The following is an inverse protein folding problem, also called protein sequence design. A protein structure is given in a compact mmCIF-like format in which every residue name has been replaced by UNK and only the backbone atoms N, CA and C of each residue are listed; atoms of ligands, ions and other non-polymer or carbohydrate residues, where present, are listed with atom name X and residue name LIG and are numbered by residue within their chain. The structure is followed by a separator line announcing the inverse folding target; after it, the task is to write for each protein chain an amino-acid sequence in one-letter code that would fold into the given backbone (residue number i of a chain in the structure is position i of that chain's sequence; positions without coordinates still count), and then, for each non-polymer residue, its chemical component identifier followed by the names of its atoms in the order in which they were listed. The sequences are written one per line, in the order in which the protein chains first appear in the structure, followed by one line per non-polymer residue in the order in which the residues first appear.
data_IF_817952183705
#
_entry.id   IF_817952183705
#
_cell.length_a   1.000
_cell.length_b   1.000
_cell.length_c   1.000
_cell.angle_alpha   90.00
_cell.angle_beta   90.00
_cell.angle_gamma   90.00
#
_symmetry.space_group_name_H-M   'P 1'
#
loop_
_entity.id
_entity.type
_entity.pdbx_description
1 polymer ?
#
# COMPACT_ATOMS: atom_id res chain seq x y z
N UNK A 1 -21.80 37.92 -12.04
CA UNK A 1 -21.39 36.59 -12.52
C UNK A 1 -19.95 36.12 -11.80
N UNK A 2 -20.58 35.34 -10.47
CA UNK A 2 -19.15 34.61 -9.61
C UNK A 2 -18.84 33.37 -10.11
N UNK A 3 -18.32 32.90 -11.33
CA UNK A 3 -17.61 31.57 -11.61
C UNK A 3 -17.43 30.95 -9.83
N UNK A 4 -18.07 29.75 -9.84
CA UNK A 4 -17.53 28.58 -8.62
C UNK A 4 -16.33 28.23 -9.17
N UNK A 5 -15.30 28.94 -8.25
CA UNK A 5 -14.24 28.41 -8.34
C UNK A 5 -14.43 27.12 -7.15
N UNK A 6 -14.93 25.88 -7.64
CA UNK A 6 -14.63 24.46 -7.47
C UNK A 6 -13.27 24.21 -6.87
N UNK A 7 -12.86 24.59 -5.77
CA UNK A 7 -11.26 23.99 -4.43
C UNK A 7 -11.21 22.99 -5.70
N UNK A 8 -10.42 22.57 -6.61
CA UNK A 8 -10.30 20.86 -7.16
C UNK A 8 -8.66 20.89 -6.05
N UNK A 9 -9.34 19.89 -5.43
CA UNK A 9 -8.69 18.86 -4.21
C UNK A 9 -7.19 18.19 -5.30
N UNK A 10 -6.27 18.70 -5.35
CA UNK A 10 -4.76 17.75 -5.21
C UNK A 10 -5.08 16.67 -5.09
N UNK A 11 -4.48 16.00 -5.96
CA UNK A 11 -4.17 14.35 -5.97
C UNK A 11 -3.16 14.15 -5.29
N UNK A 12 -3.32 13.20 -4.29
CA UNK A 12 -2.10 12.76 -3.41
C UNK A 12 -1.31 12.10 -4.32
N UNK A 13 -1.38 11.17 -5.27
CA UNK A 13 -0.57 10.50 -6.21
C UNK A 13 -0.81 10.64 -8.09
N UNK A 14 -0.28 11.20 -8.63
CA UNK A 14 -0.49 12.10 -10.16
C UNK A 14 0.33 11.51 -11.26
N UNK A 15 -0.25 10.24 -11.70
CA UNK A 15 0.46 10.08 -13.04
C UNK A 15 -0.12 10.19 -14.48
N UNK A 16 1.14 10.42 -15.56
CA UNK A 16 0.85 11.46 -16.79
C UNK A 16 1.40 10.89 -17.72
N UNK A 17 0.59 10.01 -19.05
CA UNK A 17 1.51 9.43 -20.40
C UNK A 17 2.32 8.26 -19.43
N UNK A 18 2.24 7.33 -18.84
CA UNK A 18 3.58 7.03 -17.52
C UNK A 18 4.06 6.06 -18.80
N UNK A 19 5.01 5.71 -19.25
CA UNK A 19 5.56 4.30 -20.21
C UNK A 19 6.64 3.76 -19.69
N UNK A 20 7.00 2.59 -19.62
CA UNK A 20 8.14 1.73 -19.57
C UNK A 20 8.72 1.01 -20.64
N UNK A 21 9.52 1.35 -20.62
CA UNK A 21 9.96 -0.10 -21.43
C UNK A 21 11.31 -0.82 -20.81
N UNK A 22 11.50 -2.13 -20.59
CA UNK A 22 12.24 -2.97 -20.83
C UNK A 22 13.26 -3.30 -21.68
N UNK A 23 14.52 -3.43 -21.75
CA UNK A 23 14.98 -3.97 -22.84
C UNK A 23 15.70 -5.47 -22.24
N UNK A 24 15.41 -6.81 -22.77
CA UNK A 24 15.72 -8.03 -22.61
C UNK A 24 16.57 -8.66 -23.77
N UNK A 25 17.76 -8.63 -23.43
CA UNK A 25 18.45 -8.90 -24.09
C UNK A 25 18.39 -7.70 -26.13
N UNK A 26 18.13 -8.45 -27.05
CA UNK A 26 17.52 -7.71 -28.10
C UNK A 26 16.55 -6.98 -28.21
N UNK A 27 15.39 -7.67 -27.16
CA UNK A 27 13.76 -7.20 -26.96
C UNK A 27 13.81 -6.14 -26.47
N UNK A 28 12.18 -5.62 -26.85
CA UNK A 28 11.96 -4.33 -26.17
C UNK A 28 10.70 -4.93 -25.68
N UNK A 29 10.27 -4.95 -24.39
CA UNK A 29 9.27 -4.97 -23.57
C UNK A 29 8.70 -3.89 -23.36
N UNK A 30 7.53 -3.71 -23.82
CA UNK A 30 6.51 -2.21 -23.23
C UNK A 30 5.47 -2.99 -22.00
N UNK A 31 6.16 -2.78 -21.01
CA UNK A 31 5.45 -3.00 -19.70
C UNK A 31 4.45 -1.81 -19.12
N UNK A 32 4.70 -0.62 -19.51
CA UNK A 32 3.35 0.01 -19.14
C UNK A 32 3.31 0.70 -20.38
N UNK A 33 2.22 1.70 -20.95
CA UNK A 33 1.74 2.27 -22.22
C UNK A 33 1.21 3.43 -22.32
N UNK A 34 1.61 4.68 -21.31
CA UNK A 34 0.65 5.88 -21.79
C UNK A 34 -0.27 5.83 -20.45
N UNK A 35 -0.20 5.24 -19.33
CA UNK A 35 -1.10 5.40 -18.52
C UNK A 35 -1.12 6.72 -17.78
N UNK A 36 -2.41 7.18 -17.09
CA UNK A 36 -2.74 7.99 -16.57
C UNK A 36 -3.40 7.79 -15.47
N UNK A 37 -3.40 8.11 -13.99
CA UNK A 37 -4.37 7.59 -13.18
C UNK A 37 -4.27 9.17 -11.83
N UNK A 38 -5.37 9.27 -10.91
CA UNK A 38 -5.65 9.62 -9.95
C UNK A 38 -6.05 9.68 -8.85
N UNK A 39 -4.88 9.13 -7.58
CA UNK A 39 -5.22 8.83 -6.16
C UNK A 39 -5.48 9.94 -5.18
N UNK A 40 -6.52 10.23 -4.36
CA UNK A 40 -6.60 10.90 -3.68
C UNK A 40 -5.71 10.93 -2.02
N UNK A 41 -6.12 11.69 -1.30
CA UNK A 41 -5.80 11.20 0.07
C UNK A 41 -6.88 10.57 1.10
N UNK A 42 -6.51 9.44 1.60
CA UNK A 42 -6.93 9.12 2.31
C UNK A 42 -7.83 7.71 1.29
N UNK A 43 -7.59 7.66 0.23
CA UNK A 43 -8.43 6.54 -0.63
C UNK A 43 -7.80 5.31 -0.60
N UNK A 44 -8.50 4.32 -0.51
CA UNK A 44 -8.00 2.83 -0.30
C UNK A 44 -8.04 2.42 -1.94
N UNK A 45 -7.04 2.53 -2.88
CA UNK A 45 -6.78 2.09 -4.12
C UNK A 45 -6.31 0.51 -4.28
N UNK A 46 -6.97 -0.19 -5.55
CA UNK A 46 -6.73 -1.67 -6.08
C UNK A 46 -6.12 -1.06 -7.31
N UNK A 47 -4.97 -1.59 -7.93
CA UNK A 47 -4.62 -1.71 -9.08
C UNK A 47 -4.57 -3.53 -9.37
N UNK A 48 -5.78 -3.57 -10.45
CA UNK A 48 -6.06 -5.41 -10.47
C UNK A 48 -6.10 -5.53 -11.94
N UNK A 49 -4.96 -6.80 -11.80
CA UNK A 49 -5.45 -7.48 -13.12
C UNK A 49 -4.41 -8.59 -13.26
N UNK A 50 -4.45 -9.38 -13.95
CA UNK A 50 -3.64 -10.86 -14.23
C UNK A 50 -2.12 -10.53 -14.27
N UNK A 51 -1.51 -11.66 -13.81
CA UNK A 51 0.29 -11.83 -13.62
C UNK A 51 0.89 -11.04 -14.95
N UNK A 52 1.58 -10.42 -15.03
CA UNK A 52 2.40 -9.76 -16.46
C UNK A 52 1.52 -8.57 -16.78
N UNK A 53 0.54 -8.09 -16.03
CA UNK A 53 -0.30 -6.90 -16.73
C UNK A 53 0.55 -5.47 -16.69
N UNK A 54 1.65 -5.66 -15.47
CA UNK A 54 2.18 -4.50 -15.64
C UNK A 54 2.01 -3.37 -14.00
N UNK A 55 1.43 -4.28 -13.33
CA UNK A 55 0.89 -3.59 -12.07
C UNK A 55 2.20 -3.27 -11.05
N UNK A 56 3.09 -4.81 -10.84
CA UNK A 56 4.30 -4.58 -9.83
C UNK A 56 4.92 -2.78 -10.54
N UNK A 57 5.19 -2.96 -12.45
CA UNK A 57 5.99 -1.82 -12.60
C UNK A 57 5.34 -0.55 -12.39
N UNK A 58 4.32 -0.53 -12.22
CA UNK A 58 3.56 0.73 -12.10
C UNK A 58 3.95 0.97 -10.86
N UNK A 59 3.75 0.49 -9.89
CA UNK A 59 3.89 0.44 -8.23
C UNK A 59 5.29 1.17 -8.18
N UNK A 60 6.24 0.02 -8.64
CA UNK A 60 7.57 0.38 -8.09
C UNK A 60 7.81 1.67 -9.16
N UNK A 61 7.01 1.81 -10.10
CA UNK A 61 7.23 3.65 -10.79
C UNK A 61 7.18 4.95 -9.67
N UNK A 62 5.84 4.26 -9.46
CA UNK A 62 5.27 5.18 -8.12
C UNK A 62 6.00 5.26 -7.02
N UNK A 63 6.80 4.48 -6.38
CA UNK A 63 7.40 4.07 -5.33
C UNK A 63 8.69 4.76 -5.59
N UNK A 64 9.09 5.01 -6.83
CA UNK A 64 10.57 5.86 -7.26
C UNK A 64 11.41 5.04 -7.21
N UNK A 65 11.10 3.91 -7.26
CA UNK A 65 12.25 2.45 -7.53
C UNK A 65 12.71 2.18 -8.77
N UNK A 66 11.85 2.76 -9.78
CA UNK A 66 12.01 2.71 -11.21
C UNK A 66 11.79 3.95 -11.90
N UNK A 67 12.76 4.39 -12.65
CA UNK A 67 12.27 5.86 -13.64
C UNK A 67 11.25 5.16 -15.27
N UNK A 68 10.66 6.11 -15.33
CA UNK A 68 9.67 6.15 -16.47
C UNK A 68 10.69 6.27 -17.70
N UNK A 69 10.27 5.76 -18.65
CA UNK A 69 10.99 6.08 -20.15
C UNK A 69 10.30 7.06 -20.52
N UNK A 70 9.21 7.19 -20.42
CA UNK A 70 8.57 8.75 -20.80
C UNK A 70 7.07 9.11 -19.56
N UNK A 71 6.55 10.41 -19.62
CA UNK A 71 5.56 10.45 -18.82
C UNK A 71 6.20 11.35 -17.62
N UNK A 72 5.09 11.51 -16.32
CA UNK A 72 5.18 11.88 -14.92
C UNK A 72 4.50 10.98 -13.95
N UNK A 73 5.40 11.38 -12.88
CA UNK A 73 4.78 11.19 -11.82
C UNK A 73 4.55 12.53 -10.89
N UNK A 74 3.84 12.54 -9.82
CA UNK A 74 3.81 13.61 -8.81
C UNK A 74 2.95 13.30 -7.68
N UNK A 75 3.62 13.08 -6.95
CA UNK A 75 3.22 12.58 -5.29
C UNK A 75 3.05 13.55 -4.05
N UNK A 76 1.97 14.47 -3.58
CA UNK A 76 1.65 15.13 -2.41
C UNK A 76 2.78 16.73 -3.24
N UNK A 77 2.63 17.04 -4.51
CA UNK A 77 3.00 18.35 -5.16
C UNK A 77 4.34 18.10 -5.54
N UNK A 78 5.31 16.67 -5.63
CA UNK A 78 6.64 16.43 -5.58
C UNK A 78 6.48 15.51 -7.04
N UNK A 79 7.14 15.84 -8.08
CA UNK A 79 7.84 15.45 -9.20
C UNK A 79 8.97 14.11 -9.11
N UNK A 80 8.38 12.82 -8.45
CA UNK A 80 9.69 12.11 -8.35
C UNK A 80 10.34 11.81 -9.12
N UNK A 81 9.43 11.39 -10.68
CA UNK A 81 10.70 11.24 -11.52
C UNK A 81 11.96 12.16 -11.97
N UNK A 82 11.66 13.34 -11.40
CA UNK A 82 13.00 14.10 -11.75
C UNK A 82 13.92 14.28 -10.65
N UNK A 83 13.42 13.47 -9.28
CA UNK A 83 14.31 13.62 -8.30
C UNK A 83 15.61 12.59 -8.17
N UNK A 84 16.88 12.81 -7.76
CA UNK A 84 18.00 12.00 -7.76
C UNK A 84 17.83 11.16 -7.03
N UNK A 85 18.61 9.64 -6.78
CA UNK A 85 18.38 8.60 -5.81
C UNK A 85 18.02 9.14 -5.06
N UNK A 86 19.60 9.89 -4.18
CA UNK A 86 19.27 10.43 -2.71
C UNK A 86 17.99 11.34 -2.06
N UNK A 87 17.42 12.04 -3.46
CA UNK A 87 16.29 12.47 -2.97
C UNK A 87 15.12 11.70 -2.65
N UNK A 88 15.27 10.69 -3.51
CA UNK A 88 13.99 9.95 -3.42
C UNK A 88 14.34 8.75 -2.53
N UNK A 89 15.14 8.85 -1.83
CA UNK A 89 15.40 7.76 -0.51
C UNK A 89 14.69 8.49 0.62
N UNK A 90 15.22 9.76 0.34
CA UNK A 90 14.33 10.75 1.46
C UNK A 90 13.47 11.01 1.67
N UNK A 91 12.40 11.12 0.12
CA UNK A 91 11.13 10.94 0.12
C UNK A 91 10.58 9.52 0.53
N UNK A 92 11.06 8.85 0.42
CA UNK A 92 10.65 7.55 0.68
C UNK A 92 10.22 7.36 1.95
N UNK A 93 11.68 7.53 2.48
CA UNK A 93 11.75 7.17 3.99
C UNK A 93 10.60 8.25 4.99
N UNK A 94 10.30 9.52 4.21
CA UNK A 94 9.19 10.56 5.18
C UNK A 94 7.97 10.07 4.32
N UNK A 95 7.49 9.62 3.40
CA UNK A 95 6.25 9.63 2.98
C UNK A 95 5.39 8.31 2.94
N UNK A 96 6.63 7.26 2.55
CA UNK A 96 6.17 5.68 2.09
C UNK A 96 6.37 5.01 3.11
N UNK A 97 5.28 3.74 2.97
CA UNK A 97 5.41 2.26 4.23
C UNK A 97 5.02 1.05 2.44
N UNK A 98 6.21 0.33 2.78
CA UNK A 98 5.88 -0.74 1.53
C UNK A 98 5.40 -2.26 2.52
N UNK A 99 4.76 -2.83 2.05
CA UNK A 99 4.22 -3.99 2.52
C UNK A 99 4.57 -5.35 1.07
N UNK A 100 5.04 -6.34 1.34
CA UNK A 100 5.70 -6.77 0.01
C UNK A 100 5.08 -8.76 0.34
N UNK A 101 4.76 -9.21 -1.02
CA UNK A 101 3.95 -10.36 -1.01
C UNK A 101 5.67 -11.43 -0.18
N UNK A 102 6.51 -11.30 0.01
CA UNK A 102 7.80 -12.19 0.10
C UNK A 102 8.01 -11.63 1.87
N UNK A 103 7.47 -10.77 2.17
CA UNK A 103 7.76 -10.30 3.59
C UNK A 103 8.48 -8.92 3.46
N UNK A 104 9.88 -9.61 2.94
CA UNK A 104 11.24 -8.63 3.14
C UNK A 104 11.67 -8.60 4.87
N UNK A 105 11.50 -9.41 5.33
CA UNK A 105 11.90 -9.18 6.81
C UNK A 105 13.54 -9.32 6.70
N UNK A 106 14.26 -9.19 8.00
CA UNK A 106 15.37 -9.21 7.85
C UNK A 106 15.63 -10.92 8.84
N UNK A 107 16.03 -11.64 8.16
CA UNK A 107 16.37 -13.39 8.78
C UNK A 107 16.58 -12.69 10.31
N UNK A 108 18.18 -12.36 10.16
CA UNK A 108 18.48 -12.35 11.79
C UNK A 108 18.63 -11.48 12.62
N UNK A 109 16.96 -10.30 12.11
CA UNK A 109 16.84 -9.60 13.06
C UNK A 109 15.26 -10.07 13.43
N UNK A 110 14.88 -9.80 15.05
CA UNK A 110 13.56 -10.06 15.83
C UNK A 110 12.74 -9.00 15.26
N UNK A 111 11.54 -9.33 15.71
CA UNK A 111 10.21 -8.57 15.32
C UNK A 111 10.53 -7.28 15.87
N UNK A 112 10.65 -6.83 16.65
CA UNK A 112 10.78 -5.51 16.88
C UNK A 112 12.18 -4.74 16.26
N UNK A 113 13.17 -5.43 16.23
CA UNK A 113 14.27 -5.22 14.97
C UNK A 113 13.92 -4.36 13.71
N UNK A 114 12.52 -5.32 13.40
CA UNK A 114 12.31 -5.16 11.38
C UNK A 114 11.54 -4.06 11.92
N UNK A 115 10.20 -3.79 12.90
CA UNK A 115 9.99 -2.94 12.75
C UNK A 115 9.84 -1.35 13.07
N UNK A 116 11.45 -1.57 13.79
CA UNK A 116 12.05 -0.27 14.57
C UNK A 116 12.91 0.17 13.47
N UNK A 117 13.04 -0.64 12.06
CA UNK A 117 14.21 -0.18 11.01
C UNK A 117 14.15 0.73 10.28
N UNK A 118 12.61 1.40 9.73
CA UNK A 118 12.48 2.64 9.49
C UNK A 118 12.53 3.87 10.42
N UNK A 119 12.61 3.74 11.68
CA UNK A 119 12.76 4.66 12.55
C UNK A 119 14.36 5.17 12.58
N UNK A 120 14.64 4.03 12.86
CA UNK A 120 16.31 3.51 12.99
C UNK A 120 17.30 4.44 11.88
N UNK A 121 16.22 4.37 10.47
CA UNK A 121 16.76 4.96 9.53
C UNK A 121 16.61 7.12 9.75
N UNK A 122 15.64 6.56 10.18
CA UNK A 122 14.94 8.36 10.20
C UNK A 122 15.57 8.62 11.50
N UNK A 123 16.50 8.19 12.00
CA UNK A 123 17.66 8.95 12.77
C UNK A 123 17.04 8.92 14.87
N UNK A 124 16.01 8.19 14.54
CA UNK A 124 15.32 7.82 15.91
C UNK A 124 16.27 7.43 17.07
N UNK A 125 15.60 7.66 18.23
CA UNK A 125 16.70 7.23 19.45
C UNK A 125 16.53 6.01 19.83
N UNK A 126 17.22 4.79 19.83
CA UNK A 126 16.76 3.40 19.90
C UNK A 126 15.63 2.88 20.86
N UNK A 127 15.43 3.54 22.22
CA UNK A 127 14.86 3.60 23.07
C UNK A 127 13.01 3.97 22.68
N UNK A 128 12.97 4.92 21.85
CA UNK A 128 11.73 5.63 21.52
C UNK A 128 11.63 4.61 20.44
N UNK A 129 12.35 4.63 19.10
CA UNK A 129 12.12 3.69 18.01
C UNK A 129 11.27 1.81 18.19
N UNK A 130 11.93 1.60 19.63
CA UNK A 130 11.12 0.19 20.21
C UNK A 130 10.32 0.10 20.84
N UNK A 131 9.95 1.60 21.53
CA UNK A 131 8.76 1.55 22.15
C UNK A 131 7.73 1.33 21.06
N UNK A 132 7.93 2.32 19.95
CA UNK A 132 6.88 2.24 18.97
C UNK A 132 6.59 1.24 18.74
N UNK A 133 7.88 0.44 18.18
CA UNK A 133 7.60 -0.97 17.53
C UNK A 133 6.93 -1.46 18.22
N UNK A 134 7.11 -1.92 19.47
CA UNK A 134 6.30 -2.78 20.65
C UNK A 134 5.12 -2.47 20.06
N UNK A 135 4.14 -0.63 20.43
CA UNK A 135 3.17 -0.93 20.58
C UNK A 135 2.40 -1.32 18.94
N UNK A 136 3.45 -0.88 17.90
CA UNK A 136 2.66 -1.73 16.83
C UNK A 136 2.57 -2.87 16.68
N UNK A 137 3.51 -3.98 17.05
CA UNK A 137 2.94 -5.24 17.17
C UNK A 137 2.23 -5.80 18.06
N UNK A 138 1.78 -5.06 19.03
CA UNK A 138 0.62 -5.20 19.85
C UNK A 138 -0.47 -5.00 18.99
N UNK A 139 -0.53 -3.93 18.29
CA UNK A 139 -1.72 -3.58 17.60
C UNK A 139 -2.33 -4.71 16.34
N UNK A 140 -1.01 -5.43 16.16
CA UNK A 140 -0.76 -6.42 14.69
C UNK A 140 -1.20 -7.39 15.39
N UNK A 141 -1.44 -7.97 16.78
CA UNK A 141 -1.44 -9.34 17.49
C UNK A 141 -0.45 -9.55 17.85
N UNK A 142 0.72 -9.35 17.47
CA UNK A 142 1.93 -9.98 17.64
C UNK A 142 2.41 -9.76 18.91
N UNK A 143 2.11 -9.03 20.28
CA UNK A 143 2.23 -8.91 21.44
C UNK A 143 3.48 -10.09 22.07
N UNK A 144 2.85 -11.58 22.00
CA UNK A 144 3.83 -12.65 22.37
C UNK A 144 4.56 -13.34 21.60
N UNK A 145 4.68 -12.61 20.48
CA UNK A 145 6.40 -12.99 19.54
C UNK A 145 7.11 -11.79 19.36
N UNK A 146 7.28 -10.54 19.86
CA UNK A 146 7.89 -9.36 19.78
C UNK A 146 9.86 -9.74 19.78
N UNK A 147 9.92 -10.67 20.27
CA UNK A 147 11.84 -11.28 20.35
C UNK A 147 11.83 -12.67 19.09
N UNK A 148 10.48 -13.11 18.96
CA UNK A 148 10.62 -14.06 17.86
C UNK A 148 11.41 -13.34 16.22
N UNK A 149 12.47 -14.60 15.75
CA UNK A 149 12.85 -13.93 14.18
C UNK A 149 11.97 -14.71 13.50
N UNK A 150 12.16 -14.09 11.91
CA UNK A 150 11.20 -14.47 10.99
C UNK A 150 11.07 -16.19 10.59
N UNK A 151 12.10 -16.68 10.50
CA UNK A 151 12.62 -18.14 11.09
C UNK A 151 11.57 -18.57 11.79
N UNK A 152 11.23 -18.42 13.15
CA UNK A 152 10.32 -18.49 14.25
C UNK A 152 8.67 -18.24 14.05
N UNK A 153 8.48 -17.57 12.94
CA UNK A 153 7.02 -17.16 12.68
C UNK A 153 6.55 -18.02 11.89
N UNK A 154 5.23 -18.12 11.56
CA UNK A 154 4.47 -18.24 10.69
C UNK A 154 4.42 -17.72 9.49
N UNK A 155 4.07 -17.61 8.28
CA UNK A 155 3.49 -16.86 7.22
C UNK A 155 2.76 -15.91 7.48
N UNK A 156 1.54 -15.73 7.59
CA UNK A 156 0.94 -14.60 8.54
C UNK A 156 1.70 -13.85 9.75
N UNK A 157 2.45 -14.74 10.43
CA UNK A 157 2.64 -13.50 11.35
C UNK A 157 4.18 -13.00 11.00
N UNK A 158 4.73 -13.38 9.77
CA UNK A 158 5.88 -12.36 9.25
C UNK A 158 4.88 -11.35 8.38
N UNK A 159 4.00 -11.71 7.56
CA UNK A 159 3.34 -10.74 6.67
C UNK A 159 2.63 -9.88 7.75
N UNK A 160 2.06 -10.03 9.28
CA UNK A 160 1.92 -9.19 10.28
C UNK A 160 2.81 -8.21 10.84
N UNK A 161 4.19 -8.73 10.99
CA UNK A 161 5.44 -8.10 10.91
C UNK A 161 5.72 -7.42 9.85
N UNK A 162 5.59 -7.35 8.77
CA UNK A 162 5.72 -6.49 7.25
C UNK A 162 5.11 -5.52 7.27
N UNK A 163 3.55 -5.68 7.64
CA UNK A 163 2.71 -4.56 7.91
C UNK A 163 3.11 -3.66 9.00
N UNK A 164 3.69 -3.91 9.95
CA UNK A 164 3.91 -3.45 11.54
C UNK A 164 5.02 -2.70 11.08
N UNK A 165 5.97 -3.11 10.07
CA UNK A 165 6.92 -2.23 9.72
C UNK A 165 6.65 -0.97 8.91
N UNK A 166 5.55 -1.50 8.11
CA UNK A 166 5.22 -0.19 6.81
C UNK A 166 4.29 0.54 7.23
N UNK A 167 3.38 0.34 9.01
CA UNK A 167 2.81 1.53 9.50
C UNK A 167 3.43 2.56 10.21
N UNK A 168 4.39 1.99 11.36
CA UNK A 168 5.28 1.89 12.38
C UNK A 168 5.56 3.97 12.42
N UNK A 169 6.46 3.96 10.86
CA UNK A 169 6.65 5.32 10.65
C UNK A 169 5.54 6.75 10.68
N UNK A 170 4.21 6.21 9.86
CA UNK A 170 2.99 6.81 9.88
C UNK A 170 3.35 7.83 9.24
N UNK A 171 3.32 6.59 7.33
CA UNK A 171 3.61 7.19 6.43
C UNK A 171 2.30 7.92 5.99
N UNK A 172 2.53 8.90 5.00
CA UNK A 172 1.39 9.27 3.82
C UNK A 172 0.26 8.49 2.86
N UNK A 173 1.46 7.80 2.73
CA UNK A 173 0.98 6.70 1.62
C UNK A 173 1.41 5.19 1.28
N UNK A 174 0.84 3.94 1.54
CA UNK A 174 1.09 2.92 2.22
C UNK A 174 0.97 2.25 0.46
N UNK A 175 2.15 1.54 0.15
CA UNK A 175 2.25 0.37 -0.86
C UNK A 175 2.00 -0.74 -0.78
N UNK A 176 1.10 -1.84 -0.78
CA UNK A 176 1.08 -3.14 -0.79
C UNK A 176 1.00 -3.97 -2.12
N UNK A 177 1.98 -4.43 -2.56
CA UNK A 177 2.15 -5.86 -3.49
C UNK A 177 1.80 -7.08 -3.20
N UNK A 178 0.65 -7.47 -3.43
CA UNK A 178 0.28 -8.64 -3.21
C UNK A 178 0.24 -9.40 -1.81
N UNK A 179 -0.31 -8.38 -0.96
CA UNK A 179 -0.10 -8.31 0.92
C UNK A 179 -0.02 -9.87 1.28
N UNK A 180 -1.76 -10.62 0.24
CA UNK A 180 -2.20 -12.16 0.87
C UNK A 180 -1.66 -13.01 -0.11
N UNK A 181 -0.74 -13.02 -1.29
CA UNK A 181 -0.53 -14.17 -1.92
C UNK A 181 0.16 -15.43 -1.41
N UNK A 182 0.90 -15.27 -0.60
CA UNK A 182 1.42 -16.47 0.44
C UNK A 182 0.37 -17.06 1.30
N UNK A 183 -0.69 -16.39 1.12
CA UNK A 183 -1.86 -16.80 3.06
C UNK A 183 -2.85 -17.54 2.57
N UNK A 184 -3.27 -18.50 3.49
CA UNK A 184 -4.41 -18.86 3.34
C UNK A 184 -5.80 -18.20 3.32
N UNK A 185 -7.32 -18.33 3.27
CA UNK A 185 -8.18 -17.44 2.65
C UNK A 185 -8.34 -16.75 4.51
N UNK A 186 -8.59 -17.55 5.65
CA UNK A 186 -8.82 -16.74 6.77
C UNK A 186 -8.27 -15.63 7.19
N UNK A 187 -6.34 -16.61 7.19
CA UNK A 187 -5.55 -15.27 7.56
C UNK A 187 -5.93 -14.26 6.33
N UNK A 188 -5.65 -14.21 4.85
CA UNK A 188 -6.01 -13.46 4.21
C UNK A 188 -7.26 -11.93 4.58
N UNK A 189 -7.93 -12.54 4.58
CA UNK A 189 -9.69 -11.66 5.35
C UNK A 189 -8.73 -11.06 6.58
N UNK A 190 -8.43 -11.44 7.46
CA UNK A 190 -8.06 -10.81 9.00
C UNK A 190 -6.69 -9.90 8.30
N UNK A 191 -5.63 -10.53 7.78
CA UNK A 191 -4.79 -9.03 7.31
C UNK A 191 -5.08 -7.83 6.70
N UNK A 192 -5.97 -8.23 5.62
CA UNK A 192 -6.66 -7.12 5.07
C UNK A 192 -7.86 -6.26 5.58
N UNK A 193 -8.51 -6.60 6.45
CA UNK A 193 -9.44 -5.62 7.73
C UNK A 193 -8.14 -5.17 8.38
N UNK A 194 -7.32 -5.74 9.07
CA UNK A 194 -6.17 -5.31 9.84
C UNK A 194 -5.34 -3.91 8.67
N UNK A 195 -5.07 -4.11 8.15
CA UNK A 195 -4.55 -2.93 7.19
C UNK A 195 -5.37 -2.35 6.46
N UNK A 196 -6.28 -2.04 6.29
CA UNK A 196 -7.44 -1.18 5.48
C UNK A 196 -7.93 -0.26 7.16
N UNK A 197 -8.11 -1.01 8.28
CA UNK A 197 -8.51 -0.57 9.19
C UNK A 197 -7.41 0.37 9.75
N UNK A 198 -6.32 -0.03 9.47
CA UNK A 198 -4.90 0.96 9.60
C UNK A 198 -4.99 1.62 9.63
N UNK A 199 -5.13 2.30 7.95
CA UNK A 199 -4.97 2.90 6.88
C UNK A 199 -5.60 4.07 7.11
N UNK A 200 -7.50 3.71 7.27
CA UNK A 200 -8.45 4.52 7.78
C UNK A 200 -8.30 5.11 9.09
N UNK A 201 -8.03 4.73 10.05
CA UNK A 201 -7.99 5.36 11.12
C UNK A 201 -6.49 6.46 11.40
N UNK A 202 -5.59 6.00 10.59
CA UNK A 202 -4.56 7.27 10.43
C UNK A 202 -4.60 8.00 9.43
N UNK A 203 -5.66 8.23 8.66
CA UNK A 203 -5.78 8.68 7.34
C UNK A 203 -4.94 8.98 6.50
N UNK A 204 -4.22 7.47 6.14
CA UNK A 204 -3.47 6.87 4.75
C UNK A 204 -3.59 7.05 3.87
N UNK A 205 -3.15 7.08 2.43
CA UNK A 205 -3.88 6.08 1.38
C UNK A 205 -2.63 5.55 1.22
N UNK A 206 -3.67 4.16 0.87
CA UNK A 206 -3.60 2.71 1.08
C UNK A 206 -3.58 2.62 -0.79
N UNK A 207 -2.56 2.05 -1.50
CA UNK A 207 -2.65 1.33 -2.61
C UNK A 207 -2.11 -0.04 -2.75
N UNK A 208 -2.98 -0.79 -3.14
CA UNK A 208 -3.05 -2.06 -3.06
C UNK A 208 -2.44 -2.91 -4.82
N UNK A 209 -1.47 -3.56 -4.89
CA UNK A 209 -1.75 -4.55 -6.01
C UNK A 209 -2.04 -6.19 -5.72
N UNK A 210 -2.95 -6.49 -6.90
CA UNK A 210 -3.46 -7.68 -6.61
C UNK A 210 -4.12 -8.40 -7.85
N UNK A 211 -4.26 -9.72 -8.32
CA UNK A 211 -4.80 -10.45 -9.14
C UNK A 211 -6.28 -10.72 -8.36
N UNK A 212 -6.81 -10.83 -7.57
CA UNK A 212 -7.65 -11.58 -6.59
C UNK A 212 -8.72 -10.45 -6.63
N UNK A 213 -9.90 -10.37 -6.94
CA UNK A 213 -11.28 -9.69 -7.31
C UNK A 213 -11.55 -9.51 -5.61
N UNK A 214 -11.27 -10.15 -4.71
CA UNK A 214 -11.94 -10.64 -3.43
C UNK A 214 -11.06 -9.63 -2.60
N UNK A 215 -9.55 -9.50 -2.54
CA UNK A 215 -8.85 -8.35 -2.04
C UNK A 215 -9.32 -7.00 -2.67
N UNK A 216 -9.44 -6.79 -4.02
CA UNK A 216 -10.08 -5.79 -4.59
C UNK A 216 -11.11 -5.08 -4.26
N UNK A 217 -11.93 -5.36 -3.35
CA UNK A 217 -13.38 -5.10 -2.82
C UNK A 217 -13.21 -4.22 -1.86
N UNK A 218 -11.82 -4.12 -0.93
CA UNK A 218 -11.48 -3.71 -0.01
C UNK A 218 -11.24 -2.20 -0.28
N UNK A 219 -11.32 -1.72 -1.49
CA UNK A 219 -10.26 -0.70 -2.12
C UNK A 219 -12.02 0.28 -2.73
N UNK A 220 -11.58 1.59 -2.34
CA UNK A 220 -12.25 2.57 -2.73
C UNK A 220 -12.97 3.00 -4.67
N UNK A 221 -11.28 2.61 -4.77
CA UNK A 221 -11.31 2.33 -6.39
C UNK A 221 -10.53 1.75 -7.11
N UNK A 222 -11.23 0.88 -7.91
CA UNK A 222 -9.81 -0.07 -8.61
C UNK A 222 -9.70 0.45 -10.01
N UNK A 223 -8.66 -0.03 -10.27
CA UNK A 223 -7.92 0.42 -11.44
C UNK A 223 -7.51 -0.96 -12.55
N UNK A 224 -8.16 -1.04 -13.17
CA UNK A 224 -8.11 -2.48 -13.53
C UNK A 224 -6.96 -2.22 -14.95
N UNK A 225 -5.86 -3.16 -15.04
CA UNK A 225 -4.57 -3.00 -15.91
C UNK A 225 -4.51 -4.38 -16.89
N UNK A 226 -4.64 -4.18 -18.21
CA UNK A 226 -4.29 -5.12 -19.12
C UNK A 226 -3.53 -4.72 -19.71
N UNK A 227 -2.10 -5.53 -20.48
CA UNK A 227 -1.09 -4.87 -21.48
C UNK A 227 -0.63 -4.00 -20.51
N UNK A 228 0.08 -3.41 -19.64
CA UNK A 228 0.42 -2.26 -19.33
C UNK A 228 -0.51 -0.50 -19.60
N UNK A 229 -1.85 -1.05 -19.29
CA UNK A 229 -2.92 0.28 -19.79
C UNK A 229 -3.89 0.35 -19.04
N UNK A 230 -4.11 1.30 -18.57
CA UNK A 230 -5.66 0.92 -17.59
C UNK A 230 -7.02 0.91 -18.35
N UNK A 231 -7.45 -0.28 -18.43
CA UNK A 231 -8.72 -0.77 -19.38
C UNK A 231 -10.17 0.07 -18.74
N UNK A 232 -10.17 0.03 -17.32
CA UNK A 232 -11.60 0.63 -16.41
C UNK A 232 -11.11 1.60 -15.59
N UNK A 233 -11.60 1.85 -15.06
CA UNK A 233 -11.68 2.34 -13.55
C UNK A 233 -13.27 2.13 -12.65
N UNK A 234 -13.11 1.76 -11.35
CA UNK A 234 -14.59 1.37 -10.98
C UNK A 234 -14.26 2.25 -9.41
N UNK A 235 -15.65 2.30 -9.35
CA UNK A 235 -15.46 3.91 -8.00
C UNK A 235 -16.58 2.11 -7.48
N UNK A 236 -16.51 2.39 -5.98
CA UNK A 236 -16.53 1.06 -5.04
C UNK A 236 -17.17 1.88 -3.92
N UNK A 237 -17.22 3.42 -3.59
CA UNK A 237 -17.40 4.13 -2.44
C UNK A 237 -18.99 3.49 -2.20
N UNK A 238 -20.21 3.70 -3.16
CA UNK A 238 -21.50 3.42 -2.72
C UNK A 238 -21.89 1.62 -2.56
N UNK A 239 -20.96 0.65 -2.73
CA UNK A 239 -20.69 -0.66 -2.47
C UNK A 239 -20.36 -0.40 -1.06
N UNK A 240 -19.52 -0.23 -0.99
CA UNK A 240 -18.58 0.21 0.75
C UNK A 240 -19.49 0.23 1.88
N UNK A 241 -20.18 0.99 1.03
CA UNK A 241 -21.54 1.99 2.40
C UNK A 241 -22.62 1.16 2.81
N UNK A 242 -23.28 0.57 1.54
CA UNK A 242 -24.06 -0.37 1.38
C UNK A 242 -23.85 -1.72 2.38
N UNK A 243 -22.68 -2.03 2.53
CA UNK A 243 -21.92 -3.67 3.34
C UNK A 243 -21.75 -3.05 4.84
N UNK A 244 -21.30 -1.99 5.04
CA UNK A 244 -21.19 -1.01 6.32
C UNK A 244 -22.59 -1.18 7.02
N UNK A 245 -23.32 -0.56 6.45
CA UNK A 245 -24.77 -0.33 6.88
C UNK A 245 -25.97 -1.32 7.40
N UNK A 246 -25.40 -2.91 6.34
CA UNK A 246 -25.64 -4.13 6.96
C UNK A 246 -25.24 -4.63 7.92
N UNK A 247 -23.71 -4.51 8.21
CA UNK A 247 -23.16 -5.25 9.36
C UNK A 247 -23.53 -4.16 10.50
N UNK A 248 -23.49 -2.98 10.13
CA UNK A 248 -24.37 -2.46 11.73
C UNK A 248 -25.48 -2.43 12.11
N UNK A 249 -26.07 -2.73 11.06
CA UNK A 249 -28.00 -3.02 11.11
C UNK A 249 -28.00 -4.64 11.93
N UNK A 250 -27.35 -5.21 11.71
CA UNK A 250 -27.12 -6.75 11.83
C UNK A 250 -26.01 -6.70 12.95
N UNK A 251 -25.39 -5.89 13.92
CA UNK A 251 -25.07 -5.83 15.43
C UNK A 251 -26.20 -5.35 16.06
N UNK A 252 -26.42 -4.29 15.60
CA UNK A 252 -27.98 -3.96 16.71
C UNK A 252 -28.75 -4.44 16.50
N UNK A 253 -29.63 -5.20 15.76
CA UNK A 253 -30.69 -6.61 16.17
C UNK A 253 -29.84 -7.36 16.82
N UNK A 254 -28.57 -7.97 16.81
CA UNK A 254 -28.35 -8.72 17.53
C UNK A 254 -28.01 -8.53 19.29
N UNK A 255 -27.71 -7.07 19.46
CA UNK A 255 -27.67 -6.34 20.54
C UNK A 255 -29.32 -6.23 21.52
N UNK A 256 -30.46 -6.30 20.82
CA UNK A 256 -31.27 -5.97 20.89
C UNK A 256 -32.29 -7.41 21.47
N UNK A 257 -31.62 -8.73 20.64
CA UNK A 257 -31.91 -10.12 21.50
C UNK A 257 -31.20 -10.41 22.47
N UNK A 258 -30.72 -9.84 23.02
CA UNK A 258 -30.76 -9.76 24.76
C UNK A 258 -31.04 -9.12 25.77
#
# INVERSE_FOLDING_TARGET
MAQDEKTKVKPAVSVRDLTKIFVIGKEKVKALSGVNLDIYENEIVCLLGTSGSGKSTLLNMMAGLEKPAKGSITIFGHRIDKMSERKLVLFRQKYMGFVFQAYNLMPNLNAIENVSMPLAFAGEKRKSREKKAREMLKLCGLGKRMKHKPTQMSGGQQQRVGIARAFVAKPKLVFADEPTGNLDTRTTIEIMEMMVSMARQNHQTLVIVTHDVEIASYADKIYHIIDGTISSVEDNRSKQIAVGSKEAAQIVAAAESV
#
